data_IF_091000909928
#
_entry.id   IF_091000909928
#
_cell.length_a   1.000
_cell.length_b   1.000
_cell.length_c   1.000
_cell.angle_alpha   90.00
_cell.angle_beta   90.00
_cell.angle_gamma   90.00
#
_symmetry.space_group_name_H-M   'P 1'
#
loop_
_entity.id
_entity.type
_entity.pdbx_description
1 polymer ?
#
# COMPACT_ATOMS: atom_id res chain seq x y z
N UNK A 1 -0.44 26.15 15.11
CA UNK A 1 0.56 25.51 14.76
C UNK A 1 0.12 24.38 13.94
N UNK A 2 0.70 23.60 13.00
CA UNK A 2 0.85 23.03 11.86
C UNK A 2 0.45 21.12 12.94
N UNK A 3 -0.25 20.30 12.39
CA UNK A 3 -0.10 19.13 12.82
C UNK A 3 1.19 18.51 13.34
N UNK A 4 2.45 18.41 11.86
CA UNK A 4 3.57 18.63 12.16
C UNK A 4 4.66 18.93 13.38
N UNK A 5 4.35 20.44 13.05
CA UNK A 5 5.09 21.07 13.89
C UNK A 5 4.93 21.20 15.67
N UNK A 6 3.36 20.63 16.05
CA UNK A 6 2.45 20.24 17.32
C UNK A 6 3.67 18.85 17.42
N UNK A 7 3.48 17.62 16.30
CA UNK A 7 3.70 16.78 16.88
C UNK A 7 5.20 16.41 16.75
N UNK A 8 6.11 17.81 16.42
CA UNK A 8 7.55 17.45 16.53
C UNK A 8 7.95 17.79 18.03
N UNK A 9 6.89 18.96 18.76
CA UNK A 9 7.17 19.19 20.02
C UNK A 9 6.54 17.50 21.19
N UNK A 10 5.81 17.02 20.29
CA UNK A 10 5.23 16.04 21.20
C UNK A 10 6.46 14.79 21.10
N UNK A 11 7.31 15.04 20.38
CA UNK A 11 8.13 13.57 20.24
C UNK A 11 9.51 14.05 20.91
N UNK A 12 9.71 15.67 21.16
CA UNK A 12 10.72 16.34 21.42
C UNK A 12 10.46 16.03 23.13
N UNK A 13 9.39 16.08 23.75
CA UNK A 13 8.68 15.96 25.04
C UNK A 13 8.89 14.49 25.18
N UNK A 14 8.28 13.72 24.56
CA UNK A 14 8.28 12.07 24.73
C UNK A 14 9.69 11.86 25.04
N UNK A 15 11.38 12.29 24.05
CA UNK A 15 12.13 11.82 23.64
C UNK A 15 12.70 12.34 25.36
N UNK A 16 12.69 13.28 25.78
CA UNK A 16 13.22 14.02 27.08
C UNK A 16 12.38 13.94 28.38
N UNK A 17 11.76 12.73 28.74
CA UNK A 17 10.77 13.01 30.01
C UNK A 17 10.70 13.64 31.42
N UNK A 18 12.53 13.78 31.32
CA UNK A 18 12.88 14.69 32.73
C UNK A 18 13.29 15.94 32.41
N UNK A 19 13.13 16.68 31.22
CA UNK A 19 13.82 18.04 30.92
C UNK A 19 12.69 19.37 30.99
N UNK A 20 11.53 18.77 31.64
CA UNK A 20 10.64 19.88 31.88
C UNK A 20 9.83 20.57 30.61
N UNK A 21 9.83 20.29 29.91
CA UNK A 21 8.94 21.13 28.68
C UNK A 21 9.73 21.83 27.82
N UNK A 22 10.97 22.75 28.66
CA UNK A 22 11.72 23.72 27.98
C UNK A 22 12.77 23.05 26.67
N UNK A 23 12.63 23.85 25.73
CA UNK A 23 13.08 23.53 24.68
C UNK A 23 14.44 22.46 24.78
N UNK A 24 14.31 21.54 24.17
CA UNK A 24 15.57 20.30 23.99
C UNK A 24 16.68 21.15 23.55
N UNK A 25 17.80 21.48 24.78
CA UNK A 25 18.95 21.52 24.21
C UNK A 25 19.55 20.41 23.57
N UNK A 26 19.12 19.27 23.11
CA UNK A 26 20.07 18.66 22.37
C UNK A 26 20.25 18.88 20.52
N UNK A 27 21.54 18.50 20.59
CA UNK A 27 22.45 18.75 18.78
C UNK A 27 20.98 18.02 18.37
N UNK A 28 20.25 17.62 18.18
CA UNK A 28 20.17 16.82 17.21
C UNK A 28 18.42 17.32 16.73
N UNK A 29 18.19 17.70 15.35
CA UNK A 29 16.87 18.10 15.12
C UNK A 29 16.06 17.03 14.81
N UNK A 30 14.69 17.17 14.54
CA UNK A 30 13.87 16.16 14.75
C UNK A 30 13.57 15.91 12.89
N UNK A 31 13.23 15.17 13.13
CA UNK A 31 13.20 14.36 11.29
C UNK A 31 11.95 14.15 10.97
N UNK A 32 11.34 15.12 10.29
CA UNK A 32 9.99 14.21 9.34
C UNK A 32 10.22 13.18 8.84
N UNK A 33 10.04 11.83 9.24
CA UNK A 33 9.80 10.92 8.07
C UNK A 33 8.86 10.47 7.16
N UNK A 34 7.54 10.81 7.79
CA UNK A 34 6.12 11.42 6.54
C UNK A 34 5.25 12.13 6.82
N UNK A 35 4.99 13.10 5.86
CA UNK A 35 4.36 14.00 6.03
C UNK A 35 2.88 13.93 4.96
N UNK A 36 1.74 13.14 5.75
CA UNK A 36 1.01 12.65 4.31
C UNK A 36 -0.58 13.11 5.44
N UNK A 37 -1.63 13.45 4.56
CA UNK A 37 -2.83 13.53 4.63
C UNK A 37 -3.48 12.60 5.58
N UNK A 38 -2.80 11.03 5.60
CA UNK A 38 -3.26 9.78 5.93
C UNK A 38 -2.39 9.04 7.02
N UNK A 39 -0.93 9.97 7.43
CA UNK A 39 -0.49 9.94 8.54
C UNK A 39 1.49 11.20 8.43
N UNK A 40 1.25 11.19 9.58
CA UNK A 40 2.41 12.25 9.54
C UNK A 40 3.16 11.83 10.97
N UNK A 41 4.17 11.24 10.80
CA UNK A 41 5.74 10.83 11.19
C UNK A 41 6.59 11.52 11.44
N UNK A 42 6.98 11.67 12.92
CA UNK A 42 8.31 12.04 13.23
C UNK A 42 9.29 11.45 13.77
N UNK A 43 10.45 11.33 13.79
CA UNK A 43 11.29 10.93 14.84
C UNK A 43 12.11 12.26 15.06
N UNK A 44 12.72 11.82 17.04
CA UNK A 44 13.66 12.93 17.33
C UNK A 44 14.32 11.49 18.26
N UNK A 45 15.52 11.45 17.88
CA UNK A 45 16.70 10.50 18.67
C UNK A 45 16.24 8.75 18.42
N UNK A 46 15.91 8.10 19.35
CA UNK A 46 15.26 6.75 19.73
C UNK A 46 13.66 6.75 19.67
N UNK A 47 13.49 7.83 19.80
CA UNK A 47 11.30 8.04 20.03
C UNK A 47 11.14 8.62 18.64
N UNK A 48 10.04 8.04 17.95
CA UNK A 48 9.26 8.30 16.76
C UNK A 48 7.49 8.84 17.57
N UNK A 49 7.31 9.73 17.23
CA UNK A 49 5.45 10.23 17.24
C UNK A 49 5.15 10.02 16.19
N UNK A 50 3.74 9.19 15.67
CA UNK A 50 2.62 9.17 14.52
C UNK A 50 1.46 9.27 14.80
N UNK A 51 1.03 10.49 14.33
CA UNK A 51 -0.29 11.09 14.27
C UNK A 51 -1.01 9.90 13.05
N UNK A 52 -2.11 9.31 13.55
CA UNK A 52 -2.68 8.38 12.67
C UNK A 52 -3.79 9.09 11.69
N UNK A 53 -4.95 8.53 11.07
CA UNK A 53 -5.32 9.07 10.06
C UNK A 53 -6.70 9.75 11.03
N UNK A 54 -6.95 11.19 10.26
CA UNK A 54 -8.17 11.84 10.42
C UNK A 54 -9.64 10.49 10.57
N UNK A 55 -10.19 10.64 11.70
CA UNK A 55 -11.29 9.78 12.12
C UNK A 55 -10.94 8.20 12.53
N UNK A 56 -9.99 7.99 12.63
CA UNK A 56 -9.22 6.58 13.75
C UNK A 56 -10.01 6.91 14.64
N UNK A 57 -10.39 5.26 14.95
CA UNK A 57 -10.88 4.72 16.15
C UNK A 57 -10.17 4.55 17.42
N UNK A 58 -10.44 5.54 18.08
CA UNK A 58 -9.70 5.62 19.63
C UNK A 58 -9.35 3.70 20.19
N UNK A 59 -10.62 3.38 20.07
CA UNK A 59 -10.77 1.96 20.39
C UNK A 59 -9.58 1.17 19.83
N UNK A 60 -10.38 0.63 18.33
CA UNK A 60 -9.20 -0.20 17.68
C UNK A 60 -8.31 0.53 18.02
N UNK A 61 -7.55 1.37 17.78
CA UNK A 61 -6.59 1.86 17.54
C UNK A 61 -5.81 1.09 18.92
N UNK A 62 -6.32 1.29 20.14
CA UNK A 62 -5.68 1.07 21.22
C UNK A 62 -5.49 -0.54 21.55
N UNK A 63 -6.68 -1.18 20.64
CA UNK A 63 -6.48 -2.66 20.85
C UNK A 63 -5.47 -2.98 19.94
N UNK A 64 -5.19 -2.69 18.66
CA UNK A 64 -4.19 -2.70 17.58
C UNK A 64 -2.62 -2.36 18.36
N UNK A 65 -2.31 -1.35 19.63
CA UNK A 65 -1.35 -1.11 20.31
C UNK A 65 -0.78 -2.25 21.12
N UNK A 66 -2.51 -2.23 21.78
CA UNK A 66 -1.91 -3.28 23.18
C UNK A 66 -1.39 -4.89 22.37
N UNK A 67 -1.88 -5.02 21.07
CA UNK A 67 -1.64 -6.38 20.38
C UNK A 67 -0.25 -6.08 20.14
N UNK A 68 0.66 -4.95 19.66
CA UNK A 68 1.70 -4.70 19.50
C UNK A 68 2.41 -5.02 20.73
N UNK A 69 2.32 -4.38 21.61
CA UNK A 69 2.91 -4.55 22.88
C UNK A 69 3.19 -5.97 23.48
N UNK A 70 2.22 -6.51 23.02
CA UNK A 70 2.14 -8.05 23.96
C UNK A 70 3.02 -8.94 22.94
N UNK A 71 3.33 -9.01 22.00
CA UNK A 71 4.19 -9.67 20.77
C UNK A 71 5.01 -8.91 20.42
N UNK A 72 6.51 -8.52 21.39
CA UNK A 72 7.70 -7.54 20.99
C UNK A 72 8.47 -8.34 20.14
N UNK A 73 8.19 -9.81 19.92
CA UNK A 73 9.12 -10.56 18.97
C UNK A 73 8.83 -10.33 17.66
N UNK A 74 7.90 -9.87 17.40
CA UNK A 74 7.03 -9.99 15.84
C UNK A 74 6.72 -8.80 15.44
N UNK A 75 6.31 -7.85 16.30
CA UNK A 75 5.86 -6.33 16.07
C UNK A 75 6.79 -5.44 17.43
N UNK A 76 7.09 -4.06 16.72
CA UNK A 76 7.86 -3.52 16.92
C UNK A 76 6.84 -3.16 18.55
N UNK A 77 7.06 -2.90 19.43
CA UNK A 77 6.07 -2.51 20.60
C UNK A 77 6.19 -1.00 20.97
N UNK A 78 5.24 -0.65 20.71
CA UNK A 78 4.49 1.23 21.25
C UNK A 78 5.69 1.21 22.78
N UNK A 79 5.74 2.05 22.88
CA UNK A 79 6.39 3.13 24.11
C UNK A 79 5.37 2.80 25.17
N UNK A 80 4.01 3.33 24.37
CA UNK A 80 2.84 3.42 25.39
C UNK A 80 2.00 2.73 24.66
N UNK A 81 0.94 1.77 25.18
CA UNK A 81 -0.16 1.10 24.82
C UNK A 81 -1.26 2.11 23.98
N UNK A 82 -1.14 3.01 24.89
CA UNK A 82 -2.21 3.98 25.30
C UNK A 82 -2.49 5.02 24.10
N UNK A 83 -3.28 5.51 22.65
CA UNK A 83 -3.18 6.35 21.90
C UNK A 83 -3.75 8.10 22.67
N UNK A 84 -2.50 8.86 22.42
CA UNK A 84 -3.46 10.47 22.82
C UNK A 84 -3.86 10.88 21.97
N UNK A 85 -4.13 11.91 22.55
CA UNK A 85 -4.93 13.01 21.49
C UNK A 85 -4.37 14.28 21.04
N UNK A 86 -3.97 14.86 20.10
CA UNK A 86 -3.14 15.78 19.77
C UNK A 86 -3.96 16.49 18.27
N UNK A 87 -4.29 17.62 18.80
CA UNK A 87 -5.84 18.49 17.82
C UNK A 87 -7.05 17.22 17.74
N UNK A 88 -7.22 16.93 16.48
CA UNK A 88 -8.06 16.29 15.91
C UNK A 88 -7.63 14.94 16.19
N UNK A 89 -6.14 14.54 15.98
CA UNK A 89 -5.73 13.15 16.06
C UNK A 89 -5.08 12.58 16.95
N UNK A 90 -5.28 11.25 16.98
CA UNK A 90 -4.53 10.05 17.62
C UNK A 90 -2.93 9.82 17.20
N UNK A 91 -2.40 10.00 18.57
CA UNK A 91 -1.04 10.23 18.57
C UNK A 91 0.02 8.69 19.28
N UNK A 92 0.35 7.88 18.41
CA UNK A 92 1.40 7.04 19.33
C UNK A 92 2.92 7.06 19.09
N UNK A 93 3.66 6.63 20.40
CA UNK A 93 4.89 6.48 20.25
C UNK A 93 5.70 5.51 20.29
N UNK A 94 6.59 5.46 19.39
CA UNK A 94 7.57 3.97 18.97
C UNK A 94 9.16 4.15 19.60
N UNK A 95 9.85 3.23 19.65
CA UNK A 95 10.81 3.02 19.48
C UNK A 95 11.62 3.40 18.23
N UNK A 96 12.70 3.83 18.02
CA UNK A 96 13.17 3.89 16.48
C UNK A 96 13.41 2.68 16.27
N UNK A 97 13.44 1.98 14.66
CA UNK A 97 14.37 0.64 14.50
C UNK A 97 15.12 1.43 12.89
N UNK A 98 15.84 1.00 12.30
CA UNK A 98 16.56 1.10 11.31
C UNK A 98 15.77 0.29 10.43
N UNK A 99 15.06 0.85 9.30
CA UNK A 99 14.31 0.39 8.03
C UNK A 99 15.37 0.00 7.12
N UNK A 100 14.49 -1.15 6.17
CA UNK A 100 15.25 -2.06 5.32
C UNK A 100 15.73 -0.84 4.00
N UNK A 101 16.28 -0.43 3.77
CA UNK A 101 17.34 0.42 2.75
C UNK A 101 16.30 -0.57 0.97
N UNK A 102 15.91 1.24 0.91
CA UNK A 102 15.17 0.64 -0.30
C UNK A 102 16.01 0.53 -1.72
N UNK A 103 17.33 0.88 -1.40
CA UNK A 103 18.31 1.04 -2.74
C UNK A 103 19.32 -0.43 -3.23
N UNK A 104 18.70 -1.15 -1.24
CA UNK A 104 19.32 -2.37 -1.52
C UNK A 104 18.38 -3.56 -1.83
N UNK A 105 17.84 -3.81 -3.23
CA UNK A 105 17.34 -4.60 -3.16
C UNK A 105 17.71 -6.44 -2.95
N UNK A 106 18.90 -6.35 -3.07
CA UNK A 106 19.44 -7.94 -2.66
C UNK A 106 20.00 -8.05 -1.22
N UNK A 107 19.73 -7.03 -0.58
CA UNK A 107 19.78 -7.40 1.05
C UNK A 107 18.40 -7.16 1.40
N UNK A 108 17.09 -7.32 0.88
CA UNK A 108 15.55 -7.23 1.04
C UNK A 108 15.34 -8.37 1.99
N UNK A 109 14.67 -8.42 3.46
CA UNK A 109 15.09 -9.12 4.29
C UNK A 109 13.61 -10.20 4.11
N UNK A 110 13.18 -10.90 2.83
CA UNK A 110 12.48 -11.65 2.32
C UNK A 110 11.78 -12.75 3.10
N UNK A 111 13.08 -13.40 3.73
CA UNK A 111 12.80 -14.71 4.51
C UNK A 111 12.57 -14.29 6.05
N UNK A 112 13.22 -13.33 6.52
CA UNK A 112 12.84 -12.89 8.04
C UNK A 112 11.29 -12.10 7.61
N UNK A 113 10.80 -11.39 6.86
CA UNK A 113 9.38 -11.25 6.33
C UNK A 113 8.77 -12.54 6.62
N UNK A 114 8.71 -13.34 5.76
CA UNK A 114 7.71 -14.42 5.53
C UNK A 114 7.81 -14.75 7.11
N UNK A 115 9.32 -15.14 7.64
CA UNK A 115 9.22 -15.94 9.34
C UNK A 115 8.42 -15.11 10.38
N UNK A 116 8.28 -13.65 10.30
CA UNK A 116 7.50 -12.92 11.02
C UNK A 116 6.26 -13.04 10.62
N UNK A 117 5.59 -12.83 9.67
CA UNK A 117 4.12 -13.38 9.09
C UNK A 117 3.94 -14.79 9.55
N UNK A 118 4.39 -15.79 9.46
CA UNK A 118 3.96 -16.95 9.71
C UNK A 118 3.92 -16.95 11.09
N UNK A 119 5.09 -16.62 12.37
CA UNK A 119 4.26 -16.67 13.78
C UNK A 119 3.25 -15.15 13.83
N UNK A 120 3.32 -14.60 12.75
CA UNK A 120 1.86 -13.50 13.30
C UNK A 120 0.53 -14.42 12.99
N UNK A 121 0.90 -14.92 11.84
CA UNK A 121 -0.41 -16.09 11.96
C UNK A 121 -0.79 -17.36 12.35
N UNK A 122 -0.09 -17.41 13.20
CA UNK A 122 -0.09 -18.76 14.41
C UNK A 122 -0.18 -18.23 15.59
N UNK A 123 -0.08 -17.07 15.62
CA UNK A 123 -0.95 -16.42 17.08
C UNK A 123 -2.22 -16.14 17.44
N UNK A 124 -2.47 -16.85 18.79
CA UNK A 124 -3.95 -16.61 18.63
C UNK A 124 -4.33 -15.09 18.73
N UNK A 125 -5.46 -14.24 18.01
CA UNK A 125 -5.50 -13.07 17.52
C UNK A 125 -6.52 -13.13 19.37
N UNK A 126 -6.11 -11.80 20.13
CA UNK A 126 -6.38 -11.30 20.75
C UNK A 126 -8.65 -10.91 20.99
N UNK A 127 -9.25 -11.33 21.94
CA UNK A 127 -10.37 -10.85 21.98
C UNK A 127 -10.78 -9.48 21.95
N UNK A 128 -11.49 -9.22 20.66
CA UNK A 128 -12.10 -7.69 20.47
C UNK A 128 -11.67 -7.15 19.50
N UNK A 129 -10.04 -8.02 19.30
CA UNK A 129 -9.48 -7.09 17.80
C UNK A 129 -10.54 -7.12 16.72
N UNK A 130 -10.77 -5.79 15.81
CA UNK A 130 -11.47 -5.60 15.04
C UNK A 130 -10.87 -6.36 13.47
N UNK A 131 -11.56 -6.64 12.63
CA UNK A 131 -11.72 -7.11 11.14
C UNK A 131 -9.78 -6.35 10.31
N UNK A 132 -9.05 -7.10 9.65
CA UNK A 132 -8.39 -6.23 9.48
C UNK A 132 -8.45 -6.05 8.54
N UNK A 133 -7.81 -4.38 7.87
CA UNK A 133 -8.56 -3.40 6.95
C UNK A 133 -8.37 -3.62 5.37
N UNK A 134 -7.20 -4.79 5.23
CA UNK A 134 -6.90 -5.04 3.62
C UNK A 134 -7.98 -5.12 2.76
N UNK A 135 -9.15 -5.60 2.67
CA UNK A 135 -10.37 -5.50 1.86
C UNK A 135 -11.05 -4.13 2.09
N UNK A 136 -11.27 -3.77 2.90
CA UNK A 136 -11.81 -2.25 2.97
C UNK A 136 -10.66 -1.13 2.46
N UNK A 137 -9.71 -1.53 2.29
CA UNK A 137 -8.59 -0.61 2.05
C UNK A 137 -8.82 -0.38 0.09
N UNK A 138 -8.54 -2.01 -0.43
CA UNK A 138 -8.96 -2.21 -1.72
C UNK A 138 -10.91 -1.35 -2.12
N UNK A 139 -11.22 -1.40 -1.45
CA UNK A 139 -12.53 -0.72 -1.84
C UNK A 139 -12.19 0.48 -1.79
N UNK A 140 -11.74 1.31 -0.56
CA UNK A 140 -11.37 2.77 -0.31
C UNK A 140 -10.49 3.21 -1.99
N UNK A 141 -9.54 2.14 -2.45
CA UNK A 141 -8.89 2.40 -3.88
C UNK A 141 -9.74 3.07 -4.79
N UNK A 142 -10.54 2.02 -5.00
CA UNK A 142 -11.57 1.98 -5.85
C UNK A 142 -12.01 3.52 -5.94
N UNK A 143 -13.39 3.55 -4.65
CA UNK A 143 -13.68 4.88 -4.42
C UNK A 143 -12.86 6.23 -4.88
N UNK A 144 -11.60 6.03 -4.53
CA UNK A 144 -10.62 7.55 -4.92
C UNK A 144 -10.58 7.34 -6.50
N UNK A 145 -10.32 6.28 -7.17
CA UNK A 145 -10.57 6.05 -8.62
C UNK A 145 -11.64 6.68 -9.02
N UNK A 146 -12.88 6.22 -8.52
CA UNK A 146 -14.10 6.79 -9.17
C UNK A 146 -14.38 8.45 -9.37
N UNK A 147 -13.82 9.00 -7.94
CA UNK A 147 -13.67 10.26 -7.62
C UNK A 147 -12.75 11.13 -8.52
N UNK A 148 -11.47 10.87 -8.70
CA UNK A 148 -10.53 11.26 -9.75
C UNK A 148 -11.48 11.27 -11.22
N UNK A 149 -11.67 10.02 -11.44
CA UNK A 149 -12.64 10.12 -12.84
C UNK A 149 -13.24 11.07 -12.69
N UNK A 150 -14.46 11.29 -12.25
CA UNK A 150 -15.53 11.78 -12.37
C UNK A 150 -15.09 13.49 -12.15
N UNK A 151 -14.07 13.98 -11.33
CA UNK A 151 -13.37 15.09 -11.59
C UNK A 151 -12.76 15.35 -12.59
N UNK A 152 -12.13 14.46 -13.58
CA UNK A 152 -11.73 14.47 -14.70
C UNK A 152 -12.48 14.70 -16.09
N UNK A 153 -13.74 14.24 -15.76
CA UNK A 153 -15.00 14.73 -16.66
C UNK A 153 -15.61 15.85 -17.12
N UNK A 154 -15.65 16.44 -15.19
CA UNK A 154 -16.52 17.74 -15.03
C UNK A 154 -15.31 18.76 -15.92
N UNK A 155 -13.97 18.65 -16.13
CA UNK A 155 -13.21 19.68 -16.72
C UNK A 155 -13.20 19.54 -17.92
N UNK A 156 -13.30 18.47 -18.39
CA UNK A 156 -13.41 18.39 -19.95
C UNK A 156 -14.84 19.02 -20.30
N UNK A 157 -15.69 18.85 -19.68
CA UNK A 157 -17.29 19.32 -19.77
C UNK A 157 -16.89 20.92 -19.94
N UNK A 158 -16.76 21.18 -18.99
CA UNK A 158 -16.27 22.81 -18.35
C UNK A 158 -15.83 23.22 -19.99
N UNK A 159 -14.07 22.74 -20.09
CA UNK A 159 -13.47 23.30 -21.70
C UNK A 159 -14.50 23.33 -22.97
N UNK A 160 -15.09 22.02 -23.14
CA UNK A 160 -15.60 22.37 -24.49
C UNK A 160 -16.87 23.43 -24.35
N UNK A 161 -17.00 24.00 -23.41
CA UNK A 161 -18.55 25.47 -23.51
C UNK A 161 -17.72 26.12 -23.56
N UNK A 162 -16.45 26.42 -24.15
CA UNK A 162 -15.74 27.57 -23.84
C UNK A 162 -15.17 27.91 -25.02
N UNK A 163 -15.63 26.88 -25.96
CA UNK A 163 -14.48 26.90 -27.36
C UNK A 163 -15.95 27.28 -28.24
N UNK A 164 -16.86 27.55 -27.95
CA UNK A 164 -17.74 27.86 -29.57
C UNK A 164 -17.99 28.83 -30.05
N UNK A 165 -16.81 29.89 -29.91
CA UNK A 165 -17.07 31.40 -30.62
C UNK A 165 -15.54 31.56 -31.37
N UNK A 166 -15.36 30.69 -32.29
CA UNK A 166 -14.57 31.25 -33.40
C UNK A 166 -14.74 30.95 -34.98
N UNK A 167 -15.48 31.12 -35.72
CA UNK A 167 -15.84 30.60 -36.64
C UNK A 167 -15.11 31.79 -37.08
N UNK A 168 -13.89 31.50 -38.75
CA UNK A 168 -13.02 32.48 -39.26
C UNK A 168 -12.78 31.24 -40.28
N UNK A 169 -13.34 31.61 -41.43
CA UNK A 169 -13.20 31.36 -43.09
C UNK A 169 -11.55 31.75 -43.95
N UNK A 170 -11.19 30.54 -44.24
CA UNK A 170 -9.75 30.85 -44.90
C UNK A 170 -9.62 29.71 -45.84
N UNK A 171 -9.38 30.22 -47.02
CA UNK A 171 -9.69 29.21 -48.08
C UNK A 171 -8.74 28.60 -48.34
N UNK A 172 -8.47 27.72 -49.24
CA UNK A 172 -7.37 27.01 -49.97
C UNK A 172 -5.99 27.67 -50.79
N UNK A 173 -5.18 27.01 -51.25
CA UNK A 173 -4.34 27.36 -52.04
C UNK A 173 -3.92 25.69 -52.20
N UNK A 174 -3.71 24.89 -53.47
CA UNK A 174 -3.15 23.85 -53.70
C UNK A 174 -1.62 24.07 -54.06
N UNK A 175 -0.65 24.13 -54.09
CA UNK A 175 0.75 23.42 -55.15
C UNK A 175 1.32 22.03 -54.45
N UNK A 176 0.98 21.09 -55.97
CA UNK A 176 1.55 20.05 -55.78
C UNK A 176 3.54 19.87 -56.65
N UNK A 177 4.09 19.72 -56.02
CA UNK A 177 5.29 19.58 -56.55
C UNK A 177 6.08 18.08 -55.49
N UNK A 178 6.64 17.33 -55.84
CA UNK A 178 7.27 16.26 -56.10
C UNK A 178 7.56 15.10 -55.09
N UNK A 179 7.44 14.19 -55.94
CA UNK A 179 7.39 13.08 -54.85
C UNK A 179 8.49 12.45 -55.14
N UNK A 180 9.31 12.71 -53.37
CA UNK A 180 10.81 11.24 -52.84
C UNK A 180 9.65 10.46 -52.05
N UNK A 181 10.32 9.46 -52.16
CA UNK A 181 9.26 7.91 -51.52
C UNK A 181 10.64 8.27 -50.05
N UNK A 182 9.94 8.51 -49.15
CA UNK A 182 10.64 8.44 -47.74
C UNK A 182 10.94 6.81 -46.97
N UNK A 183 12.19 6.76 -47.23
CA UNK A 183 12.41 5.82 -46.44
C UNK A 183 11.72 5.70 -44.92
N UNK A 184 11.28 4.57 -44.23
CA UNK A 184 10.40 4.90 -42.91
C UNK A 184 11.60 4.99 -42.09
N UNK A 185 12.17 6.09 -41.42
CA UNK A 185 11.99 6.63 -40.40
C UNK A 185 11.50 5.78 -39.23
N UNK A 186 11.66 4.91 -38.40
CA UNK A 186 10.69 4.85 -37.10
C UNK A 186 10.00 6.40 -36.16
N UNK A 187 9.16 6.37 -36.28
CA UNK A 187 8.63 7.60 -35.43
C UNK A 187 9.50 7.65 -34.32
N UNK A 188 9.67 9.05 -33.56
CA UNK A 188 10.70 9.17 -32.35
C UNK A 188 9.20 8.41 -31.27
N UNK A 189 9.94 8.10 -30.18
CA UNK A 189 9.31 7.62 -29.15
C UNK A 189 8.72 8.46 -28.67
N UNK A 190 7.58 8.63 -28.98
CA UNK A 190 6.59 10.10 -27.98
C UNK A 190 6.47 10.12 -26.78
N UNK A 191 6.92 10.52 -26.16
CA UNK A 191 6.80 10.24 -24.66
C UNK A 191 5.45 10.22 -24.04
N UNK A 192 4.85 9.29 -23.35
CA UNK A 192 3.74 9.03 -22.83
C UNK A 192 3.49 10.15 -22.48
N UNK A 193 1.76 10.39 -22.83
CA UNK A 193 1.39 11.59 -22.51
C UNK A 193 0.27 11.34 -20.87
N UNK A 194 -0.38 11.97 -20.73
CA UNK A 194 -1.09 12.26 -19.71
C UNK A 194 -1.55 11.17 -19.09
N UNK A 195 -1.79 10.41 -18.15
CA UNK A 195 -3.12 9.42 -17.98
C UNK A 195 -4.55 9.84 -18.38
N UNK A 196 -5.25 8.66 -18.99
CA UNK A 196 -6.15 9.21 -19.35
C UNK A 196 -7.47 8.16 -18.98
N UNK A 197 -8.74 8.74 -18.48
CA UNK A 197 -9.57 7.73 -18.03
C UNK A 197 -10.26 6.68 -18.76
N UNK A 198 -9.52 6.58 -19.60
CA UNK A 198 -9.99 4.79 -20.56
C UNK A 198 -9.02 3.62 -19.81
N UNK A 199 -7.96 4.33 -19.29
CA UNK A 199 -6.73 3.27 -18.50
C UNK A 199 -7.90 3.04 -17.20
N UNK A 200 -8.86 3.40 -16.90
CA UNK A 200 -9.75 2.93 -15.85
C UNK A 200 -10.43 1.25 -16.02
N UNK A 201 -11.34 1.30 -17.40
CA UNK A 201 -11.78 0.10 -17.61
C UNK A 201 -11.77 -1.18 -17.46
N UNK A 202 -9.73 -1.42 -17.96
CA UNK A 202 -9.76 -3.16 -17.05
C UNK A 202 -9.45 -2.37 -15.66
N UNK A 203 -8.96 -1.92 -14.54
CA UNK A 203 -9.16 -2.07 -13.27
C UNK A 203 -10.67 -2.19 -12.59
N UNK A 204 -11.40 -1.08 -13.27
CA UNK A 204 -12.73 -1.58 -12.81
C UNK A 204 -13.56 -2.95 -13.25
N UNK A 205 -12.81 -3.65 -14.35
CA UNK A 205 -13.44 -4.22 -14.78
C UNK A 205 -12.74 -5.76 -13.90
N UNK A 206 -11.49 -5.73 -13.65
CA UNK A 206 -10.78 -6.59 -12.94
C UNK A 206 -11.48 -6.58 -11.37
N UNK A 207 -11.85 -5.79 -10.43
CA UNK A 207 -12.42 -4.90 -9.31
C UNK A 207 -13.85 -6.24 -9.02
N UNK A 208 -14.61 -5.77 -10.39
CA UNK A 208 -16.11 -6.11 -10.56
C UNK A 208 -15.95 -8.20 -10.55
N UNK A 209 -14.98 -8.49 -10.90
CA UNK A 209 -14.59 -9.83 -10.96
C UNK A 209 -14.36 -10.25 -9.77
N UNK A 210 -13.71 -9.48 -8.96
CA UNK A 210 -13.30 -10.16 -7.63
C UNK A 210 -14.26 -10.92 -6.91
N UNK A 211 -14.62 -11.67 -5.63
CA UNK A 211 -15.35 -12.08 -5.48
C UNK A 211 -15.46 -11.08 -3.76
N UNK A 212 -17.39 -11.33 -3.35
CA UNK A 212 -17.46 -10.29 -2.56
C UNK A 212 -16.82 -10.03 -1.42
N UNK A 213 -16.17 -10.92 -0.60
CA UNK A 213 -15.36 -10.73 0.46
C UNK A 213 -14.07 -10.46 0.26
N UNK A 214 -13.63 -10.27 -0.85
CA UNK A 214 -11.85 -9.61 -1.38
C UNK A 214 -12.54 -7.71 -1.87
N UNK A 215 -13.65 -7.63 -2.12
CA UNK A 215 -14.29 -6.55 -2.28
C UNK A 215 -14.78 -5.54 -1.02
N UNK A 216 -14.45 -6.26 0.34
CA UNK A 216 -14.83 -5.75 1.88
C UNK A 216 -16.72 -6.01 1.89
N UNK A 217 -17.32 -6.49 0.97
CA UNK A 217 -18.87 -6.39 0.92
C UNK A 217 -19.55 -7.46 2.20
N UNK A 218 -18.56 -8.63 2.41
CA UNK A 218 -18.50 -9.87 3.00
C UNK A 218 -17.66 -10.39 3.93
N UNK A 219 -17.81 -11.07 4.52
CA UNK A 219 -16.52 -11.28 5.59
C UNK A 219 -15.83 -12.61 5.06
N UNK A 220 -14.35 -12.57 5.35
CA UNK A 220 -13.73 -13.37 4.79
C UNK A 220 -13.83 -15.09 5.08
N UNK A 221 -13.03 -15.79 3.96
CA UNK A 221 -13.10 -17.27 4.06
C UNK A 221 -12.26 -17.80 4.80
N UNK A 222 -12.58 -18.85 5.12
CA UNK A 222 -11.30 -19.25 5.92
C UNK A 222 -11.10 -19.56 7.58
N UNK A 223 -10.16 -19.93 7.84
CA UNK A 223 -9.83 -19.83 9.81
C UNK A 223 -8.87 -18.41 9.77
N UNK A 224 -9.73 -17.33 10.48
CA UNK A 224 -9.54 -16.38 11.26
C UNK A 224 -8.01 -16.53 11.49
N UNK A 225 -7.15 -15.59 11.39
CA UNK A 225 -5.25 -15.63 12.06
C UNK A 225 -5.48 -13.83 12.37
N UNK A 226 -4.50 -13.66 13.09
CA UNK A 226 -3.93 -12.12 13.53
C UNK A 226 -3.30 -11.62 12.37
N UNK A 227 -3.72 -10.71 11.42
CA UNK A 227 -3.21 -10.98 10.10
C UNK A 227 -2.13 -8.88 10.38
N UNK A 228 -1.34 -8.51 9.88
CA UNK A 228 -0.52 -7.22 9.36
C UNK A 228 -1.82 -6.06 8.71
N UNK A 229 -2.12 -6.94 7.28
CA UNK A 229 -3.31 -6.06 7.00
C UNK A 229 -2.65 -5.05 6.12
N UNK A 230 -1.45 -4.78 5.58
CA UNK A 230 -0.79 -4.05 4.47
C UNK A 230 0.62 -4.28 4.59
N UNK A 231 1.03 -5.67 4.55
CA UNK A 231 2.70 -5.91 4.16
C UNK A 231 3.29 -5.12 3.07
N UNK A 232 4.30 -4.82 3.42
CA UNK A 232 5.21 -3.92 2.36
C UNK A 232 6.77 -4.37 3.19
N UNK A 233 7.74 -4.24 2.14
CA UNK A 233 8.87 -4.24 2.57
C UNK A 233 9.49 -2.68 3.86
N UNK A 234 8.71 -1.79 3.36
CA UNK A 234 8.66 -0.61 4.26
C UNK A 234 8.15 -0.61 6.06
N UNK A 235 7.47 -1.71 5.74
CA UNK A 235 6.50 -2.31 7.07
C UNK A 235 7.92 -2.83 8.11
N UNK A 236 8.92 -3.20 7.67
CA UNK A 236 9.98 -3.26 8.62
C UNK A 236 10.91 -3.09 9.21
N UNK A 237 11.94 -2.90 10.39
CA UNK A 237 12.93 -2.11 10.90
C UNK A 237 13.60 -3.32 11.26
N UNK A 238 14.76 -2.78 12.00
CA UNK A 238 16.04 -3.71 13.00
C UNK A 238 15.46 -3.18 14.45
N UNK A 239 15.15 -3.80 15.53
CA UNK A 239 15.09 -3.31 16.55
C UNK A 239 15.77 -4.58 17.69
N UNK A 240 16.61 -3.80 18.70
CA UNK A 240 17.33 -2.65 18.97
C UNK A 240 18.25 -2.16 17.77
N UNK A 241 18.09 -0.17 17.32
CA UNK A 241 19.57 -0.31 16.14
C UNK A 241 20.92 -0.60 16.72
N UNK A 242 21.55 -0.96 15.71
CA UNK A 242 21.43 -0.54 14.40
C UNK A 242 20.74 -1.75 13.44
N UNK A 243 21.01 -3.15 14.50
CA UNK A 243 21.33 -4.18 13.99
C UNK A 243 20.30 -5.08 14.64
N UNK A 244 19.45 -4.88 15.36
CA UNK A 244 18.40 -5.63 15.94
C UNK A 244 18.06 -6.57 15.34
N UNK A 245 16.97 -7.35 16.06
CA UNK A 245 15.66 -8.21 15.18
C UNK A 245 15.00 -7.48 13.86
N UNK A 246 14.57 -8.17 13.17
CA UNK A 246 13.71 -7.73 12.05
C UNK A 246 12.10 -7.64 13.53
N UNK A 247 11.47 -6.24 12.95
CA UNK A 247 10.23 -6.05 13.41
C UNK A 247 9.40 -5.53 12.61
N UNK A 248 8.00 -6.20 12.43
CA UNK A 248 7.24 -5.51 11.50
C UNK A 248 6.50 -4.11 12.71
N UNK A 249 6.23 -3.15 11.69
CA UNK A 249 5.89 -1.82 12.59
C UNK A 249 4.37 -1.61 11.23
N UNK A 250 3.82 -0.37 11.93
CA UNK A 250 2.25 -0.03 11.21
C UNK A 250 1.09 -1.11 11.27
N UNK A 251 0.53 -0.99 12.78
CA UNK A 251 -0.42 -1.71 13.09
C UNK A 251 -1.92 -1.10 12.66
N UNK A 252 -2.07 0.05 11.95
CA UNK A 252 -2.96 0.86 11.39
C UNK A 252 -4.48 -0.32 10.73
N UNK A 253 -3.50 -1.52 10.13
CA UNK A 253 -4.55 -2.14 9.52
C UNK A 253 -4.43 -3.66 10.31
N UNK A 254 -3.46 -3.62 11.21
CA UNK A 254 -3.74 -4.88 12.41
C UNK A 254 -5.27 -5.60 12.61
N UNK A 255 -5.29 -6.87 12.18
CA UNK A 255 -6.56 -7.48 12.68
C UNK A 255 -6.62 -8.86 12.36
N UNK A 256 -8.04 -9.50 12.67
CA UNK A 256 -8.36 -10.48 12.40
C UNK A 256 -8.72 -10.73 10.83
N UNK A 257 -7.80 -11.92 10.57
CA UNK A 257 -8.56 -12.03 8.79
C UNK A 257 -8.01 -13.03 7.99
N UNK A 258 -8.02 -13.37 6.83
CA UNK A 258 -7.67 -14.53 5.90
C UNK A 258 -6.05 -14.08 6.18
N UNK A 259 -4.60 -15.15 6.44
CA UNK A 259 -3.72 -15.12 6.82
C UNK A 259 -2.96 -14.72 5.08
N UNK A 260 -3.83 -15.40 4.10
CA UNK A 260 -3.31 -15.23 2.34
C UNK A 260 -3.66 -13.71 1.90
N UNK A 261 -3.97 -12.93 2.67
CA UNK A 261 -3.83 -11.49 2.38
C UNK A 261 -2.60 -10.98 2.62
N UNK A 262 -1.72 -11.10 3.59
CA UNK A 262 -0.61 -10.59 4.16
C UNK A 262 0.31 -11.53 3.23
N UNK A 263 0.68 -12.30 2.22
CA UNK A 263 1.00 -12.91 1.62
C UNK A 263 1.11 -12.32 0.15
N UNK A 264 -0.51 -11.46 0.08
CA UNK A 264 -0.99 -10.90 -1.51
C UNK A 264 0.22 -10.02 -2.30
N UNK A 265 0.68 -9.28 -1.74
CA UNK A 265 1.80 -8.32 -2.32
C UNK A 265 2.69 -8.91 -2.91
N UNK A 266 3.30 -9.60 -2.28
CA UNK A 266 5.11 -10.30 -2.82
C UNK A 266 4.10 -11.64 -3.99
N UNK A 267 2.83 -12.00 -3.83
CA UNK A 267 2.47 -12.61 -5.00
C UNK A 267 1.93 -12.13 -6.16
N UNK A 268 1.63 -10.64 -5.76
CA UNK A 268 0.98 -10.20 -6.62
C UNK A 268 2.07 -9.77 -7.86
N UNK A 269 3.16 -9.19 -7.32
CA UNK A 269 4.86 -8.60 -7.41
C UNK A 269 4.91 -10.04 -8.49
N UNK A 270 5.08 -10.60 -7.85
CA UNK A 270 5.39 -12.47 -8.57
C UNK A 270 4.83 -12.47 -9.96
N UNK A 271 3.51 -12.33 -9.26
CA UNK A 271 2.55 -12.49 -11.08
C UNK A 271 2.53 -11.65 -11.91
N UNK A 272 3.30 -10.67 -11.89
CA UNK A 272 3.38 -8.86 -12.39
C UNK A 272 4.82 -9.19 -12.96
N UNK A 273 5.57 -9.94 -12.65
CA UNK A 273 6.78 -10.38 -13.15
C UNK A 273 7.88 -9.18 -12.32
N UNK A 274 7.86 -8.59 -11.64
CA UNK A 274 8.05 -7.58 -10.54
C UNK A 274 8.95 -7.36 -9.62
N UNK A 275 8.90 -8.79 -8.68
CA UNK A 275 9.75 -9.96 -8.00
C UNK A 275 10.05 -11.06 -8.72
N UNK A 276 11.45 -10.89 -8.40
CA UNK A 276 12.43 -11.88 -9.49
C UNK A 276 11.75 -13.31 -8.31
N UNK A 277 12.16 -14.19 -9.48
CA UNK A 277 11.04 -15.91 -8.73
C UNK A 277 12.39 -16.82 -7.75
N UNK A 278 14.03 -16.18 -7.30
CA UNK A 278 14.80 -16.56 -6.36
C UNK A 278 13.86 -15.65 -4.93
N UNK A 279 14.23 -14.28 -5.52
CA UNK A 279 13.13 -13.65 -3.96
C UNK A 279 11.39 -14.16 -3.85
N UNK A 280 10.73 -14.66 -4.27
CA UNK A 280 9.73 -15.45 -4.20
C UNK A 280 9.70 -16.74 -3.58
N UNK A 281 10.78 -17.41 -4.28
CA UNK A 281 11.22 -18.96 -3.69
C UNK A 281 11.55 -18.85 -2.12
N UNK A 282 12.20 -17.82 -2.02
CA UNK A 282 12.83 -17.70 -0.34
C UNK A 282 11.93 -17.21 0.67
N UNK A 283 11.02 -15.88 0.20
CA UNK A 283 9.85 -15.61 1.25
C UNK A 283 9.15 -16.75 1.28
N UNK A 284 8.60 -17.30 0.46
CA UNK A 284 7.66 -18.37 0.11
C UNK A 284 8.15 -20.02 0.93
N UNK A 285 9.25 -20.43 0.69
CA UNK A 285 10.23 -21.76 1.59
C UNK A 285 10.37 -21.07 3.29
N UNK A 286 10.97 -19.55 3.58
CA UNK A 286 10.85 -19.39 4.58
C UNK A 286 9.17 -19.75 5.75
N UNK A 287 8.14 -18.80 4.86
CA UNK A 287 6.91 -18.99 5.61
C UNK A 287 6.56 -20.03 5.80
N UNK A 288 6.39 -21.32 4.83
CA UNK A 288 6.44 -22.92 5.27
C UNK A 288 7.36 -23.21 6.24
N UNK A 289 8.62 -23.10 5.80
CA UNK A 289 9.35 -24.17 7.43
C UNK A 289 8.63 -23.63 8.65
N UNK A 290 8.77 -21.91 8.38
CA UNK A 290 8.09 -21.15 9.72
C UNK A 290 6.52 -21.71 10.11
N UNK A 291 5.99 -22.90 9.17
CA UNK A 291 4.67 -23.27 9.63
C UNK A 291 3.67 -22.24 9.34
N UNK A 292 3.63 -21.52 8.33
CA UNK A 292 2.78 -20.38 8.14
C UNK A 292 1.36 -21.27 7.88
N UNK A 293 0.33 -20.82 7.88
CA UNK A 293 -0.91 -21.50 7.39
C UNK A 293 -1.66 -20.59 6.23
N UNK A 294 -1.46 -19.99 5.85
CA UNK A 294 -1.44 -19.33 4.51
C UNK A 294 -1.59 -20.22 3.11
N UNK A 295 -1.00 -20.93 3.15
CA UNK A 295 -0.70 -21.86 1.77
C UNK A 295 -0.55 -23.26 2.35
N UNK A 296 -0.86 -24.36 1.60
CA UNK A 296 0.21 -25.74 2.13
C UNK A 296 1.63 -25.79 2.04
N UNK A 297 1.89 -26.54 3.06
CA UNK A 297 3.33 -26.90 3.62
C UNK A 297 4.09 -27.38 2.15
N UNK A 298 3.20 -27.95 1.59
CA UNK A 298 4.06 -28.17 -0.35
C UNK A 298 3.15 -28.32 -1.12
N UNK A 299 3.31 -27.98 -2.20
CA UNK A 299 2.59 -28.05 -3.68
C UNK A 299 2.21 -26.48 -4.10
N UNK A 300 1.45 -26.44 -4.40
CA UNK A 300 0.87 -24.51 -5.51
C UNK A 300 0.12 -24.17 -4.35
N UNK A 301 1.12 -22.78 -4.50
CA UNK A 301 0.30 -21.81 -3.37
C UNK A 301 -1.23 -20.48 -3.62
N UNK A 302 -1.47 -21.27 -4.65
CA UNK A 302 -1.82 -20.28 -5.75
C UNK A 302 -3.53 -20.37 -5.79
N UNK A 303 -3.86 -21.61 -5.59
CA UNK A 303 -5.42 -21.85 -4.86
C UNK A 303 -5.68 -20.89 -3.49
N UNK A 304 -4.85 -20.37 -2.67
CA UNK A 304 -5.11 -19.47 -1.63
C UNK A 304 -4.68 -17.98 -1.75
N UNK A 305 -3.26 -17.89 -3.21
CA UNK A 305 -3.20 -16.70 -2.78
C UNK A 305 -3.42 -15.75 -4.09
N UNK A 306 -4.13 -16.25 -5.12
CA UNK A 306 -5.20 -15.84 -6.36
C UNK A 306 -5.90 -14.75 -6.12
N UNK A 307 -7.02 -15.24 -5.27
CA UNK A 307 -8.02 -13.91 -5.04
C UNK A 307 -7.07 -12.77 -4.26
N UNK A 308 -6.30 -12.89 -2.75
CA UNK A 308 -5.85 -11.74 -2.96
C UNK A 308 -4.87 -11.03 -3.52
N UNK A 309 -3.97 -11.63 -4.23
CA UNK A 309 -3.05 -11.20 -5.02
C UNK A 309 -3.98 -10.35 -6.33
N UNK A 310 -5.09 -10.75 -6.42
CA UNK A 310 -5.52 -10.32 -7.53
C UNK A 310 -6.43 -8.81 -7.07
N UNK A 311 -7.03 -8.86 -6.25
CA UNK A 311 -7.03 -7.74 -5.19
C UNK A 311 -5.91 -6.73 -4.68
N UNK A 312 -5.05 -6.97 -4.22
CA UNK A 312 -3.69 -6.31 -4.26
C UNK A 312 -3.32 -5.54 -5.91
N UNK A 313 -3.52 -6.24 -6.76
CA UNK A 313 -2.73 -5.77 -7.82
C UNK A 313 -3.97 -4.46 -8.10
N UNK A 314 -5.38 -4.94 -8.17
CA UNK A 314 -6.29 -3.81 -8.45
C UNK A 314 -6.35 -2.56 -7.53
N UNK A 315 -6.11 -3.02 -6.37
CA UNK A 315 -5.78 -2.02 -5.32
C UNK A 315 -4.58 -0.77 -6.09
N UNK A 316 -3.69 -1.24 -6.08
CA UNK A 316 -2.31 -0.62 -6.57
C UNK A 316 -2.41 -0.21 -8.00
N UNK A 317 -3.30 -0.56 -8.76
CA UNK A 317 -3.72 0.25 -10.50
C UNK A 317 -4.49 1.07 -10.33
N UNK A 318 -5.72 1.18 -9.23
CA UNK A 318 -6.49 1.84 -9.12
C UNK A 318 -6.03 3.30 -8.34
N UNK A 319 -4.77 3.19 -7.02
CA UNK A 319 -4.40 4.03 -6.12
C UNK A 319 -3.50 4.77 -7.41
N UNK A 320 -2.24 4.42 -8.34
CA UNK A 320 -1.55 4.55 -9.34
C UNK A 320 -2.50 5.15 -9.80
N UNK A 321 -3.52 4.64 -11.03
CA UNK A 321 -4.11 5.90 -11.82
C UNK A 321 -5.10 6.44 -11.27
N UNK A 322 -5.81 6.56 -10.13
CA UNK A 322 -6.12 8.08 -8.98
C UNK A 322 -5.08 9.18 -9.03
N UNK A 323 -4.14 8.62 -8.85
CA UNK A 323 -2.71 9.55 -8.53
C UNK A 323 -2.52 10.24 -10.05
N UNK A 324 -2.50 9.42 -10.83
CA UNK A 324 -1.74 10.23 -11.97
C UNK A 324 -2.68 11.21 -12.62
N UNK A 325 -3.98 10.95 -12.80
CA UNK A 325 -5.31 11.70 -13.32
C UNK A 325 -5.38 12.83 -11.83
N UNK A 326 -5.41 12.82 -11.07
CA UNK A 326 -5.58 14.34 -10.36
C UNK A 326 -3.92 14.99 -10.24
N UNK A 327 -2.95 14.34 -10.71
CA UNK A 327 -1.89 15.14 -10.95
C UNK A 327 -1.87 15.62 -12.30
N UNK A 328 -2.26 15.35 -13.30
CA UNK A 328 -2.29 14.88 -14.69
C UNK A 328 -0.81 15.02 -15.28
N UNK A 329 -0.08 13.58 -14.61
CA UNK A 329 0.76 13.13 -15.14
C UNK A 329 0.75 12.23 -15.83
N UNK A 330 1.87 11.11 -16.85
CA UNK A 330 1.75 10.11 -16.96
C UNK A 330 2.16 8.80 -16.26
N UNK A 331 1.55 7.98 -16.59
CA UNK A 331 2.08 6.74 -15.68
C UNK A 331 3.52 6.17 -16.05
N UNK A 332 3.87 5.63 -14.82
CA UNK A 332 5.46 5.08 -14.86
C UNK A 332 5.24 3.83 -15.57
N UNK A 333 6.49 3.11 -15.78
CA UNK A 333 6.52 1.80 -16.23
C UNK A 333 5.67 0.55 -15.07
N UNK A 334 5.86 0.79 -14.01
CA UNK A 334 5.13 0.01 -12.45
C UNK A 334 3.58 0.30 -12.84
N UNK A 335 3.29 1.49 -12.82
CA UNK A 335 2.33 1.76 -12.53
C UNK A 335 1.27 1.06 -13.86
N UNK A 336 2.15 1.37 -15.19
CA UNK A 336 1.15 1.01 -16.41
C UNK A 336 0.98 -0.78 -16.32
N UNK A 337 2.41 -1.41 -15.88
CA UNK A 337 2.07 -2.75 -16.08
C UNK A 337 1.70 -3.18 -15.05
N UNK A 338 0.98 -2.72 -13.71
CA UNK A 338 -0.32 -3.23 -13.09
C UNK A 338 -1.84 -3.09 -13.68
N UNK A 339 -2.06 -1.77 -14.07
CA UNK A 339 -3.17 -1.96 -15.46
C UNK A 339 -3.37 -3.13 -16.48
N UNK A 340 -2.19 -2.98 -17.30
CA UNK A 340 -2.00 -4.17 -18.10
C UNK A 340 -2.28 -5.54 -17.70
N UNK A 341 -1.68 -5.84 -16.00
CA UNK A 341 -2.14 -7.11 -15.17
C UNK A 341 -3.60 -7.35 -15.04
N UNK A 342 -4.24 -5.86 -14.70
CA UNK A 342 -5.98 -5.91 -14.23
C UNK A 342 -6.19 -6.00 -15.95
N UNK A 343 -5.92 -5.82 -16.82
CA UNK A 343 -6.61 -6.33 -18.11
C UNK A 343 -6.41 -7.68 -18.91
N UNK A 344 -5.33 -8.24 -17.80
CA UNK A 344 -4.92 -9.84 -18.10
C UNK A 344 -5.62 -10.81 -17.33
N UNK A 345 -5.96 -10.19 -16.25
CA UNK A 345 -7.07 -10.82 -15.14
C UNK A 345 -7.92 -11.00 -15.71
N UNK A 346 -9.16 -10.20 -16.26
CA UNK A 346 -10.26 -10.51 -16.56
C UNK A 346 -10.26 -11.17 -17.88
N UNK A 347 -9.13 -11.40 -18.32
CA UNK A 347 -9.15 -12.62 -19.78
C UNK A 347 -9.15 -13.89 -19.42
N UNK A 348 -8.71 -14.57 -18.01
CA UNK A 348 -8.51 -15.40 -17.15
C UNK A 348 -9.81 -15.61 -16.63
N UNK A 349 -10.57 -16.91 -17.10
CA UNK A 349 -11.46 -17.01 -16.21
C UNK A 349 -11.33 -17.69 -14.78
N UNK A 350 -12.06 -17.35 -13.85
CA UNK A 350 -11.74 -17.77 -12.03
C UNK A 350 -11.90 -19.52 -12.24
N UNK A 351 -11.32 -20.03 -13.06
CA UNK A 351 -11.27 -21.65 -12.61
C UNK A 351 -10.36 -22.60 -11.84
N UNK A 352 -9.54 -21.62 -10.84
CA UNK A 352 -8.27 -21.89 -10.46
C UNK A 352 -9.15 -21.76 -9.16
N UNK A 353 -10.54 -21.25 -8.70
CA UNK A 353 -10.91 -21.21 -7.26
C UNK A 353 -12.25 -22.11 -7.26
N UNK A 354 -12.85 -23.05 -7.87
CA UNK A 354 -13.89 -23.97 -7.74
C UNK A 354 -12.92 -25.29 -7.48
N UNK A 355 -11.84 -25.72 -6.77
CA UNK A 355 -11.58 -27.17 -6.82
C UNK A 355 -13.02 -27.69 -5.70
N UNK A 356 -13.97 -28.18 -5.95
CA UNK A 356 -14.41 -28.85 -5.49
C UNK A 356 -13.71 -29.90 -4.99
N UNK A 357 -14.34 -30.25 -3.44
CA UNK A 357 -13.51 -31.50 -2.82
C UNK A 357 -14.14 -32.43 -3.26
N UNK A 358 -13.13 -33.74 -3.91
CA UNK A 358 -14.22 -35.24 -4.26
C UNK A 358 -13.38 -35.54 -2.90
#
# INVERSE_FOLDING_TARGET
>A
LTLLAALTAEVEAAAHPHSGGADCACPVSSTPLADRPDATVVRHHDTVAKAHAPGADPTELALRLATAARFPDILLAPLDPAPTLLHDRLVSFWPYGTPVDPDDSDVAPWEATATLLAHLHRTPPPAGLPPMRGPAKAARAIARLHTALHATARTTTDADTDDSEVTGSGAADSRVVGREVPVPVAPPHRAPGPATPRAAAPVLAAWAALPAWARGETAMPGVPALCHGDLHLGQLVRHPVPDGAWRLIDVDDLGVGAPAWDLARPAAWYACGLLPPDAWSRFLGAYRRAGGPAVPATGDPWPALDVPARALTVQTAALALGKALEANRPLDAVEQEMIDTCARMVRIPHQLASGSPH
#
